data_IF_689961606751
#
_entry.id   IF_689961606751
#
_cell.length_a   1.000
_cell.length_b   1.000
_cell.length_c   1.000
_cell.angle_alpha   90.00
_cell.angle_beta   90.00
_cell.angle_gamma   90.00
#
_symmetry.space_group_name_H-M   'P 1'
#
loop_
_entity.id
_entity.type
_entity.pdbx_description
1 polymer ?
#
# COMPACT_ATOMS: atom_id res chain seq x y z
N UNK A 1 -16.55 4.62 -22.73
CA UNK A 1 -15.18 5.49 -22.87
C UNK A 1 -14.99 6.47 -22.49
N UNK A 2 -13.88 7.20 -21.81
CA UNK A 2 -13.60 8.32 -21.33
C UNK A 2 -13.85 9.24 -22.64
N UNK A 3 -12.65 9.12 -23.63
CA UNK A 3 -12.31 10.07 -24.08
C UNK A 3 -13.47 10.32 -24.66
N UNK A 4 -14.41 9.74 -25.80
CA UNK A 4 -15.56 9.62 -26.45
C UNK A 4 -17.21 10.21 -25.68
N UNK A 5 -16.83 10.21 -24.19
CA UNK A 5 -17.77 10.83 -23.64
C UNK A 5 -17.42 12.17 -23.36
N UNK A 6 -16.12 12.50 -22.73
CA UNK A 6 -15.70 13.98 -23.01
C UNK A 6 -15.80 14.69 -24.24
N UNK A 7 -15.58 14.12 -25.33
CA UNK A 7 -15.83 14.18 -26.71
C UNK A 7 -17.74 14.82 -27.48
N UNK A 8 -18.62 14.00 -26.30
CA UNK A 8 -20.25 13.89 -26.74
C UNK A 8 -19.90 15.36 -25.69
N UNK A 9 -19.68 15.36 -24.52
CA UNK A 9 -19.63 16.73 -23.38
C UNK A 9 -19.73 17.62 -23.89
N UNK A 10 -18.74 18.04 -24.88
CA UNK A 10 -17.95 19.12 -24.97
C UNK A 10 -18.90 19.41 -26.28
N UNK A 11 -19.01 18.56 -27.53
CA UNK A 11 -19.75 18.56 -28.58
C UNK A 11 -21.30 18.98 -28.25
N UNK A 12 -21.80 18.82 -27.56
CA UNK A 12 -23.05 19.36 -26.63
C UNK A 12 -23.02 20.95 -26.35
N UNK A 13 -22.01 21.33 -25.96
CA UNK A 13 -21.78 22.51 -26.07
C UNK A 13 -21.03 23.20 -27.03
N UNK A 14 -20.55 23.00 -28.09
CA UNK A 14 -20.36 23.84 -28.78
C UNK A 14 -18.80 24.16 -29.38
N UNK A 15 -18.00 23.11 -28.60
CA UNK A 15 -16.94 23.39 -27.67
C UNK A 15 -15.78 23.15 -28.43
N UNK A 16 -16.48 21.42 -29.40
CA UNK A 16 -15.15 21.19 -29.83
C UNK A 16 -15.26 21.03 -31.46
N UNK A 17 -13.95 21.68 -32.13
CA UNK A 17 -14.03 22.38 -33.71
C UNK A 17 -13.61 20.75 -34.41
N UNK A 18 -13.12 19.92 -33.68
CA UNK A 18 -12.55 19.02 -34.67
C UNK A 18 -11.89 17.93 -32.96
N UNK A 19 -12.10 16.74 -33.68
CA UNK A 19 -11.67 15.91 -32.52
C UNK A 19 -10.81 14.87 -33.21
N UNK A 20 -9.59 13.99 -33.09
CA UNK A 20 -8.99 12.26 -33.34
C UNK A 20 -9.40 11.42 -32.40
N UNK A 21 -9.55 10.15 -33.18
CA UNK A 21 -9.03 8.86 -32.77
C UNK A 21 -8.92 7.70 -33.63
N UNK A 22 -7.59 7.50 -33.52
CA UNK A 22 -6.78 5.91 -33.78
C UNK A 22 -7.58 5.16 -35.18
N UNK A 23 -9.08 5.07 -34.22
CA UNK A 23 -9.88 4.62 -35.02
C UNK A 23 -10.79 5.57 -35.67
N UNK A 24 -10.69 5.62 -36.86
CA UNK A 24 -11.95 6.97 -37.45
C UNK A 24 -12.93 6.74 -37.19
N UNK A 25 -13.70 5.73 -36.74
CA UNK A 25 -15.36 5.12 -36.87
C UNK A 25 -15.49 6.31 -35.33
N UNK A 26 -14.75 5.95 -34.36
CA UNK A 26 -15.16 6.22 -33.10
C UNK A 26 -15.55 7.86 -33.41
N UNK A 27 -14.45 8.71 -33.73
CA UNK A 27 -14.85 9.70 -34.16
C UNK A 27 -15.81 10.07 -34.99
N UNK A 28 -15.73 9.35 -35.50
CA UNK A 28 -17.48 9.66 -36.51
C UNK A 28 -18.76 9.56 -36.06
N UNK A 29 -18.46 8.89 -35.16
CA UNK A 29 -20.48 8.79 -33.91
C UNK A 29 -20.19 10.75 -33.52
N UNK A 30 -19.73 11.27 -33.66
CA UNK A 30 -19.69 12.96 -33.22
C UNK A 30 -20.69 13.65 -34.47
N UNK A 31 -21.74 14.50 -33.94
CA UNK A 31 -22.12 15.14 -35.03
C UNK A 31 -22.07 16.33 -35.48
N UNK A 32 -20.80 16.85 -35.04
CA UNK A 32 -20.58 18.28 -35.04
C UNK A 32 -19.16 18.69 -35.33
N UNK A 33 -18.40 17.72 -34.39
CA UNK A 33 -16.80 17.95 -34.48
C UNK A 33 -16.52 16.72 -35.74
N UNK A 34 -15.81 17.99 -36.63
CA UNK A 34 -15.02 17.28 -37.47
C UNK A 34 -13.65 16.02 -37.64
N UNK A 35 -14.38 15.53 -37.27
CA UNK A 35 -12.79 14.02 -37.72
C UNK A 35 -11.67 14.33 -38.38
N UNK A 36 -10.69 14.40 -37.59
CA UNK A 36 -9.17 14.91 -38.60
C UNK A 36 -8.59 13.40 -38.22
N UNK A 37 -7.30 13.41 -38.98
CA UNK A 37 -6.24 12.04 -39.00
C UNK A 37 -5.37 12.34 -38.30
N UNK A 38 -4.87 13.47 -37.54
CA UNK A 38 -3.71 13.23 -37.03
C UNK A 38 -3.80 14.47 -35.23
N UNK A 39 -3.60 14.09 -34.32
CA UNK A 39 -3.02 14.61 -33.52
C UNK A 39 -2.71 16.32 -33.68
N UNK A 40 -1.81 16.39 -34.58
CA UNK A 40 -1.09 18.24 -35.20
C UNK A 40 -2.40 18.77 -35.66
N UNK A 41 -2.99 17.85 -36.50
CA UNK A 41 -4.61 18.73 -37.13
C UNK A 41 -5.35 19.63 -35.90
N UNK A 42 -5.76 18.41 -35.02
CA UNK A 42 -6.59 19.06 -34.03
C UNK A 42 -5.25 20.12 -33.11
N UNK A 43 -4.47 20.15 -33.11
CA UNK A 43 -3.38 21.35 -31.84
C UNK A 43 -3.85 22.31 -33.10
N UNK A 44 -3.68 22.70 -34.24
CA UNK A 44 -3.23 23.65 -34.96
C UNK A 44 -4.59 24.96 -34.94
N UNK A 45 -5.99 24.21 -35.15
CA UNK A 45 -7.11 24.95 -34.50
C UNK A 45 -7.20 25.37 -33.31
N UNK A 46 -6.92 24.60 -32.01
CA UNK A 46 -7.63 24.59 -30.97
C UNK A 46 -6.68 25.62 -29.72
N UNK A 47 -6.97 26.24 -28.86
CA UNK A 47 -6.43 26.90 -27.63
C UNK A 47 -6.08 25.68 -26.56
N UNK A 48 -7.05 24.72 -26.78
CA UNK A 48 -7.29 23.64 -25.30
C UNK A 48 -6.99 22.60 -25.95
N UNK A 49 -6.33 21.28 -25.88
CA UNK A 49 -5.94 20.08 -26.17
C UNK A 49 -6.40 19.15 -24.86
N UNK A 50 -7.31 17.95 -25.44
CA UNK A 50 -7.61 17.22 -24.85
C UNK A 50 -6.82 15.44 -25.04
N UNK A 51 -6.33 15.00 -24.04
CA UNK A 51 -5.31 13.84 -24.31
C UNK A 51 -6.38 13.00 -23.62
N UNK A 52 -7.04 11.76 -24.01
CA UNK A 52 -7.58 10.61 -23.35
C UNK A 52 -7.15 9.47 -24.20
N UNK A 53 -5.95 9.13 -23.66
CA UNK A 53 -5.46 7.58 -24.05
C UNK A 53 -5.25 6.26 -23.21
N UNK A 54 -4.76 5.46 -23.38
CA UNK A 54 -4.93 4.39 -22.58
C UNK A 54 -3.58 4.22 -21.48
N UNK A 55 -2.77 4.51 -22.20
CA UNK A 55 -1.44 4.72 -21.41
C UNK A 55 -0.17 5.90 -22.00
N UNK A 56 1.26 5.65 -21.14
CA UNK A 56 2.22 7.07 -21.58
C UNK A 56 2.83 6.35 -22.70
N UNK A 57 2.83 5.29 -23.16
CA UNK A 57 3.39 5.35 -24.66
C UNK A 57 2.48 5.88 -25.47
N UNK A 58 1.10 5.45 -25.29
CA UNK A 58 0.44 5.97 -26.18
C UNK A 58 0.31 7.45 -26.14
N UNK A 59 0.36 8.03 -24.82
CA UNK A 59 0.50 9.84 -24.58
C UNK A 59 1.89 10.35 -24.98
N UNK A 60 2.95 9.91 -25.49
CA UNK A 60 4.29 10.30 -26.08
C UNK A 60 4.10 9.93 -27.45
N UNK A 61 3.22 9.19 -28.36
CA UNK A 61 2.95 8.92 -29.80
C UNK A 61 2.44 10.30 -29.73
N UNK A 62 1.19 10.15 -29.16
CA UNK A 62 0.07 11.41 -29.62
C UNK A 62 0.81 13.05 -29.26
N UNK A 63 1.70 12.64 -28.48
CA UNK A 63 2.28 14.15 -28.23
C UNK A 63 3.50 14.77 -29.45
N UNK A 64 4.65 13.24 -29.16
CA UNK A 64 5.76 13.70 -30.27
C UNK A 64 6.20 13.40 -31.37
N UNK A 65 4.66 12.17 -31.39
CA UNK A 65 5.05 11.34 -33.16
C UNK A 65 5.18 12.99 -34.11
N UNK A 66 5.34 12.56 -35.31
CA UNK A 66 6.08 13.24 -36.61
C UNK A 66 4.61 14.18 -36.85
N UNK A 67 3.17 13.30 -36.46
CA UNK A 67 2.17 14.37 -36.82
C UNK A 67 1.89 14.31 -35.16
N UNK A 68 2.42 14.48 -34.38
CA UNK A 68 1.64 14.84 -32.74
C UNK A 68 1.21 16.01 -32.29
N UNK A 69 0.88 16.20 -31.44
CA UNK A 69 0.06 17.37 -30.97
C UNK A 69 1.09 19.05 -30.56
N UNK A 70 2.52 17.88 -30.26
CA UNK A 70 3.53 19.15 -30.27
C UNK A 70 3.88 19.39 -32.11
N UNK A 71 3.97 18.86 -32.63
CA UNK A 71 4.24 19.06 -33.86
C UNK A 71 3.22 20.66 -34.82
N UNK A 72 1.66 20.15 -34.21
CA UNK A 72 0.90 21.14 -35.01
C UNK A 72 0.49 22.31 -34.00
N UNK A 73 1.51 22.80 -32.70
CA UNK A 73 1.06 23.20 -31.68
C UNK A 73 1.57 24.13 -32.22
N UNK A 74 0.66 25.93 -31.53
CA UNK A 74 1.29 26.98 -31.44
C UNK A 74 1.77 27.67 -30.05
N UNK A 75 2.53 28.49 -29.90
CA UNK A 75 3.06 28.86 -28.57
C UNK A 75 1.57 29.40 -27.78
N UNK A 76 1.55 29.28 -26.56
CA UNK A 76 0.44 29.29 -25.61
C UNK A 76 -0.39 28.34 -25.86
N UNK A 77 -0.51 27.27 -26.39
CA UNK A 77 -1.70 26.26 -26.73
C UNK A 77 -1.78 25.40 -24.75
N UNK A 78 -2.75 25.08 -24.23
CA UNK A 78 -2.47 24.22 -23.34
C UNK A 78 -2.95 22.60 -23.70
N UNK A 79 -2.55 21.88 -22.94
CA UNK A 79 -2.58 20.22 -23.37
C UNK A 79 -3.25 20.04 -21.72
N UNK A 80 -4.33 19.28 -21.44
CA UNK A 80 -4.82 18.89 -20.59
C UNK A 80 -4.90 17.40 -20.68
N UNK A 81 -4.06 16.57 -19.78
CA UNK A 81 -4.20 14.79 -20.05
C UNK A 81 -4.88 14.06 -18.85
N UNK A 82 -5.95 13.90 -19.82
CA UNK A 82 -6.49 13.12 -18.88
C UNK A 82 -6.15 11.44 -18.23
N UNK A 83 -5.30 11.28 -19.32
CA UNK A 83 -4.73 9.90 -19.62
C UNK A 83 -4.47 9.29 -18.12
N UNK A 84 -4.40 8.48 -16.81
CA UNK A 84 -3.67 8.31 -15.84
C UNK A 84 -1.76 7.66 -16.05
N UNK A 85 -1.16 8.69 -15.46
CA UNK A 85 0.04 7.81 -15.61
C UNK A 85 1.13 8.23 -14.55
N UNK A 86 1.91 7.91 -14.52
CA UNK A 86 2.93 8.37 -13.63
C UNK A 86 3.55 10.14 -13.19
N UNK A 87 3.66 10.28 -11.42
CA UNK A 87 3.73 11.92 -12.00
C UNK A 87 5.40 12.14 -12.48
N UNK A 88 6.46 11.08 -12.18
CA UNK A 88 7.72 11.63 -13.40
C UNK A 88 7.24 11.60 -14.59
N UNK A 89 6.38 11.29 -15.20
CA UNK A 89 6.30 10.98 -16.48
C UNK A 89 5.22 12.58 -16.80
N UNK A 90 4.11 13.19 -16.04
CA UNK A 90 3.91 14.06 -16.10
C UNK A 90 4.94 15.05 -16.26
N UNK A 91 6.01 15.23 -15.49
CA UNK A 91 6.91 16.10 -15.32
C UNK A 91 7.77 16.27 -16.60
N UNK A 92 8.14 15.14 -17.23
CA UNK A 92 9.02 14.81 -18.42
C UNK A 92 8.17 15.66 -19.42
N UNK A 93 6.53 15.10 -19.88
CA UNK A 93 6.12 15.44 -20.54
C UNK A 93 6.20 16.68 -20.65
N UNK A 94 5.27 17.42 -19.87
CA UNK A 94 5.81 18.92 -19.50
C UNK A 94 6.77 19.48 -19.90
N UNK A 95 8.38 19.38 -19.97
CA UNK A 95 9.04 19.53 -19.99
C UNK A 95 9.09 19.75 -21.66
N UNK A 96 8.82 18.53 -22.55
CA UNK A 96 8.72 18.89 -23.53
C UNK A 96 8.00 19.50 -24.31
N UNK A 97 6.93 19.90 -23.69
CA UNK A 97 5.69 20.72 -23.86
C UNK A 97 6.07 22.42 -24.02
N UNK A 98 6.99 22.55 -23.17
CA UNK A 98 8.02 23.79 -22.84
C UNK A 98 8.65 24.42 -23.67
N UNK A 99 9.43 23.13 -24.39
CA UNK A 99 10.25 23.84 -25.42
C UNK A 99 9.40 24.15 -26.69
N UNK A 100 8.07 24.14 -26.92
CA UNK A 100 7.40 24.37 -28.31
C UNK A 100 6.46 25.66 -27.36
N UNK A 101 6.84 26.44 -26.21
CA UNK A 101 5.82 27.45 -25.37
C UNK A 101 4.96 26.34 -24.84
N UNK A 102 4.29 25.61 -25.22
CA UNK A 102 3.05 24.37 -25.12
C UNK A 102 2.87 24.41 -23.29
N UNK A 103 1.75 24.72 -23.03
CA UNK A 103 1.73 24.29 -21.39
C UNK A 103 1.43 23.18 -21.29
N UNK A 104 1.45 22.17 -20.11
CA UNK A 104 1.06 21.12 -19.59
C UNK A 104 0.01 21.21 -18.53
N UNK A 105 -1.48 20.72 -18.60
CA UNK A 105 -2.21 20.26 -17.02
C UNK A 105 -1.95 19.04 -16.79
N UNK A 106 -2.04 18.02 -15.76
CA UNK A 106 -2.24 16.61 -15.46
C UNK A 106 -3.96 17.11 -15.01
N UNK A 107 -4.68 16.08 -15.41
CA UNK A 107 -5.88 16.04 -14.91
C UNK A 107 -6.64 14.43 -14.60
N UNK A 108 -6.93 14.08 -13.75
CA UNK A 108 -7.07 12.69 -13.50
C UNK A 108 -8.40 13.08 -13.33
N UNK A 109 -9.52 11.80 -13.88
CA UNK A 109 -11.13 11.98 -13.66
C UNK A 109 -11.50 10.90 -13.43
N UNK A 110 -13.00 10.76 -12.61
CA UNK A 110 -13.65 10.01 -12.41
C UNK A 110 -14.95 10.25 -11.72
N UNK A 111 -15.85 9.03 -12.02
CA UNK A 111 -15.93 7.85 -12.75
C UNK A 111 -16.18 8.12 -14.09
N UNK A 112 -15.17 7.25 -14.99
CA UNK A 112 -15.23 7.31 -16.30
C UNK A 112 -16.39 7.15 -17.27
N UNK A 113 -17.39 6.27 -16.63
CA UNK A 113 -18.23 6.01 -17.27
C UNK A 113 -19.33 6.83 -17.60
N UNK A 114 -18.98 8.24 -16.36
CA UNK A 114 -20.57 9.34 -16.24
C UNK A 114 -19.97 10.86 -17.05
N UNK A 115 -18.88 10.21 -18.47
CA UNK A 115 -18.40 11.67 -19.56
C UNK A 115 -19.41 12.01 -20.05
N UNK A 116 -19.53 10.75 -20.59
CA UNK A 116 -20.76 11.80 -21.76
C UNK A 116 -22.05 12.55 -21.05
N UNK A 117 -22.13 12.77 -19.55
CA UNK A 117 -23.40 12.95 -19.06
C UNK A 117 -22.60 14.38 -17.75
N UNK A 118 -21.95 14.82 -18.37
CA UNK A 118 -20.99 15.69 -17.09
C UNK A 118 -21.48 15.25 -16.02
N UNK A 119 -20.84 13.92 -15.62
CA UNK A 119 -21.16 13.47 -14.26
C UNK A 119 -20.38 13.31 -13.69
N UNK A 120 -18.61 13.68 -14.33
CA UNK A 120 -17.18 13.23 -13.88
C UNK A 120 -16.44 14.18 -12.57
N UNK A 121 -15.91 13.85 -11.76
CA UNK A 121 -15.06 14.77 -11.07
C UNK A 121 -13.51 15.05 -11.79
N UNK A 122 -13.42 16.01 -12.09
CA UNK A 122 -12.08 16.19 -12.68
C UNK A 122 -10.85 16.45 -11.34
N UNK A 123 -9.64 16.35 -11.17
CA UNK A 123 -8.94 16.26 -10.30
C UNK A 123 -7.70 16.97 -11.12
N UNK A 124 -7.21 18.38 -11.50
CA UNK A 124 -6.17 19.26 -12.23
C UNK A 124 -5.16 19.72 -11.21
N UNK A 125 -4.09 19.09 -12.08
CA UNK A 125 -2.34 19.80 -11.33
C UNK A 125 -2.51 20.85 -12.38
N UNK A 126 -1.58 21.97 -12.13
CA UNK A 126 -0.94 23.24 -12.52
C UNK A 126 -0.82 24.55 -12.37
N UNK A 127 -0.33 25.22 -13.24
CA UNK A 127 -0.53 27.14 -12.10
C UNK A 127 -1.40 27.31 -12.44
N UNK A 128 -1.83 28.33 -11.63
CA UNK A 128 -3.79 29.22 -11.46
C UNK A 128 -3.90 29.44 -13.21
N UNK A 129 -3.29 30.58 -13.82
CA UNK A 129 -3.35 31.17 -14.92
C UNK A 129 -3.75 29.92 -15.70
N UNK A 130 -2.86 28.50 -16.26
CA UNK A 130 -3.34 27.97 -17.27
C UNK A 130 -4.32 27.07 -16.66
N UNK A 131 -4.83 26.64 -15.69
CA UNK A 131 -6.16 25.72 -14.87
C UNK A 131 -7.02 27.02 -15.42
N UNK A 132 -6.64 28.30 -15.34
CA UNK A 132 -7.79 29.26 -15.48
C UNK A 132 -8.33 28.87 -16.94
N UNK A 133 -7.27 29.03 -17.77
CA UNK A 133 -7.91 28.98 -18.88
C UNK A 133 -8.63 27.46 -19.50
N UNK A 134 -7.96 26.59 -18.96
CA UNK A 134 -8.54 25.38 -19.54
C UNK A 134 -10.19 24.73 -18.77
N UNK A 135 -10.59 25.87 -17.58
CA UNK A 135 -11.57 25.67 -16.67
C UNK A 135 -12.79 25.59 -17.61
N UNK A 136 -13.38 26.53 -18.35
CA UNK A 136 -14.13 25.99 -19.62
C UNK A 136 -14.60 24.96 -20.15
N UNK A 137 -13.83 24.09 -20.65
CA UNK A 137 -13.52 23.08 -21.04
C UNK A 137 -13.84 21.86 -20.01
N UNK A 138 -13.18 21.28 -19.12
CA UNK A 138 -13.41 20.93 -17.91
C UNK A 138 -14.44 20.88 -17.17
N UNK A 139 -15.02 21.98 -17.06
CA UNK A 139 -17.04 22.12 -16.50
C UNK A 139 -17.84 21.50 -17.51
N UNK A 140 -17.44 21.23 -18.92
CA UNK A 140 -18.11 20.54 -19.75
C UNK A 140 -18.90 19.65 -19.28
N UNK A 141 -17.32 18.72 -19.14
CA UNK A 141 -17.70 16.80 -18.79
C UNK A 141 -17.35 16.60 -17.41
N UNK A 142 -17.05 17.61 -16.84
CA UNK A 142 -16.78 17.42 -15.40
C UNK A 142 -17.92 18.12 -14.07
N UNK A 143 -18.65 17.36 -13.35
CA UNK A 143 -19.64 18.18 -12.71
C UNK A 143 -19.11 18.98 -11.46
N UNK A 144 -17.92 18.67 -11.42
CA UNK A 144 -16.82 19.16 -10.45
C UNK A 144 -15.34 19.52 -10.66
N UNK A 145 -15.08 20.01 -10.91
CA UNK A 145 -12.95 20.93 -10.61
C UNK A 145 -12.90 21.23 -9.88
N UNK A 146 -11.56 20.09 -9.45
CA UNK A 146 -10.91 20.68 -8.72
C UNK A 146 -9.62 20.97 -8.73
N UNK A 147 -8.73 22.40 -8.35
CA UNK A 147 -7.73 22.17 -8.57
C UNK A 147 -6.85 21.82 -7.02
N UNK A 148 -6.06 20.56 -7.49
CA UNK A 148 -5.16 19.97 -6.37
C UNK A 148 -3.89 21.01 -5.81
N UNK A 149 -3.24 21.40 -7.06
CA UNK A 149 -2.28 22.34 -6.75
C UNK A 149 -1.28 22.57 -8.09
N UNK A 150 0.19 22.61 -7.74
CA UNK A 150 1.03 22.27 -8.96
C UNK A 150 0.77 21.09 -9.96
N UNK A 151 1.59 21.45 -11.06
CA UNK A 151 1.81 20.28 -11.98
C UNK A 151 2.17 18.87 -11.37
N UNK A 152 1.34 17.48 -11.25
CA UNK A 152 1.24 16.57 -11.30
C UNK A 152 0.64 16.04 -9.83
N UNK A 153 -0.08 17.56 -9.26
CA UNK A 153 -1.07 17.12 -8.26
C UNK A 153 -2.65 16.39 -8.29
N UNK A 154 -2.74 16.97 -9.42
CA UNK A 154 -3.96 16.32 -10.29
C UNK A 154 -4.14 14.59 -9.89
N UNK A 155 -2.94 13.95 -10.85
CA UNK A 155 -2.38 12.75 -10.71
C UNK A 155 -2.20 12.03 -9.34
N UNK A 156 -1.69 13.09 -8.89
CA UNK A 156 -1.10 12.61 -7.46
C UNK A 156 -2.36 11.82 -6.89
N UNK A 157 -3.32 13.05 -6.97
CA UNK A 157 -4.80 13.03 -6.09
C UNK A 157 -5.74 11.69 -6.81
N UNK A 158 -5.30 11.79 -7.55
CA UNK A 158 -6.07 10.49 -8.83
C UNK A 158 -5.74 8.81 -8.32
N UNK A 159 -4.33 8.92 -8.12
CA UNK A 159 -3.13 8.11 -7.69
C UNK A 159 -3.85 7.28 -6.37
N UNK A 160 -3.86 8.56 -5.27
CA UNK A 160 -4.34 8.16 -3.94
C UNK A 160 -5.61 7.89 -3.80
N UNK A 161 -6.92 8.88 -4.66
CA UNK A 161 -8.17 8.21 -4.90
C UNK A 161 -7.94 6.38 -5.17
N UNK A 162 -7.72 6.56 -6.09
CA UNK A 162 -8.19 4.63 -6.01
C UNK A 162 -6.87 3.76 -5.28
N UNK A 163 -5.82 4.39 -4.91
CA UNK A 163 -5.88 3.17 -3.54
C UNK A 163 -6.56 3.09 -2.54
N UNK A 164 -7.21 4.09 -2.29
CA UNK A 164 -8.33 4.18 -1.16
C UNK A 164 -9.59 2.70 -1.61
N UNK A 165 -10.16 3.33 -3.10
CA UNK A 165 -11.04 2.55 -3.73
C UNK A 165 -10.54 1.05 -3.64
N UNK A 166 -9.92 0.71 -4.37
CA UNK A 166 -8.91 -0.54 -4.84
C UNK A 166 -8.52 -1.60 -3.47
N UNK A 167 -8.21 -1.10 -2.64
CA UNK A 167 -7.93 -0.84 -1.39
C UNK A 167 -9.32 -1.77 -0.57
N UNK A 168 -10.11 -0.75 -0.53
CA UNK A 168 -11.40 -1.21 0.25
C UNK A 168 -12.21 -2.53 -0.69
N UNK A 169 -11.98 -2.35 -1.89
CA UNK A 169 -12.14 -3.22 -2.42
C UNK A 169 -11.76 -5.05 -1.87
N UNK A 170 -10.30 -5.00 -1.91
CA UNK A 170 -9.65 -5.89 -1.51
C UNK A 170 -10.21 -6.24 0.34
N UNK A 171 -10.00 -5.22 0.94
CA UNK A 171 -10.79 -5.34 2.36
C UNK A 171 -12.31 -5.80 2.76
N UNK A 172 -13.19 -5.38 1.29
CA UNK A 172 -14.33 -6.40 1.32
C UNK A 172 -14.75 -7.61 0.88
N UNK A 173 -13.65 -8.02 -0.34
CA UNK A 173 -13.14 -9.25 -0.91
C UNK A 173 -12.43 -10.36 0.77
N UNK A 174 -12.01 -9.72 1.48
CA UNK A 174 -11.11 -10.58 2.76
C UNK A 174 -12.52 -10.60 3.55
N UNK A 175 -13.19 -9.49 4.14
CA UNK A 175 -14.23 -10.01 4.93
C UNK A 175 -15.04 -10.33 4.52
N UNK A 176 -15.75 -10.90 3.35
CA UNK A 176 -16.50 -11.68 2.93
C UNK A 176 -16.14 -12.92 2.84
N UNK A 177 -14.73 -13.29 2.58
CA UNK A 177 -14.50 -14.49 2.38
C UNK A 177 -14.49 -15.03 4.07
N UNK A 178 -13.93 -14.20 5.07
CA UNK A 178 -14.07 -14.83 6.42
C UNK A 178 -15.44 -14.54 6.73
N UNK A 179 -16.43 -14.28 6.84
CA UNK A 179 -17.51 -14.28 6.59
C UNK A 179 -18.16 -15.75 6.30
N UNK A 180 -18.07 -15.97 4.69
CA UNK A 180 -18.03 -17.38 4.63
C UNK A 180 -17.54 -18.71 5.15
N UNK A 181 -16.15 -18.32 5.56
CA UNK A 181 -15.74 -19.62 6.45
C UNK A 181 -16.19 -20.04 7.58
N UNK A 182 -17.00 -18.75 8.11
CA UNK A 182 -17.70 -18.99 9.93
C UNK A 182 -19.00 -19.31 9.19
N UNK A 183 -19.39 -19.28 8.13
CA UNK A 183 -20.96 -19.96 7.30
C UNK A 183 -21.83 -19.01 7.78
N UNK A 184 -21.49 -17.86 7.39
CA UNK A 184 -21.95 -16.53 7.55
C UNK A 184 -22.39 -15.78 5.97
N UNK A 185 -23.78 -15.39 5.52
CA UNK A 185 -23.91 -14.76 4.14
C UNK A 185 -23.36 -13.82 4.18
N UNK A 186 -22.48 -13.35 2.92
CA UNK A 186 -22.43 -11.94 3.18
C UNK A 186 -23.55 -10.83 2.97
N UNK A 187 -24.40 -11.12 2.62
CA UNK A 187 -25.72 -10.19 2.88
C UNK A 187 -26.03 -10.10 4.01
N UNK A 188 -25.64 -10.84 5.40
CA UNK A 188 -25.92 -10.43 6.37
C UNK A 188 -24.81 -9.67 6.75
N UNK A 189 -23.51 -9.82 6.09
CA UNK A 189 -22.42 -9.16 6.54
C UNK A 189 -22.93 -7.21 5.90
N UNK A 190 -23.20 -7.53 4.79
CA UNK A 190 -23.93 -6.03 4.18
C UNK A 190 -24.83 -6.02 5.55
N UNK A 191 -26.19 -6.33 5.58
CA UNK A 191 -27.52 -5.85 6.63
C UNK A 191 -26.42 -5.08 8.01
N UNK A 192 -25.62 -5.69 8.64
CA UNK A 192 -24.90 -5.06 9.70
C UNK A 192 -24.02 -3.78 9.20
N UNK A 193 -23.23 -3.45 7.75
CA UNK A 193 -22.44 -2.77 7.91
C UNK A 193 -23.25 -1.33 7.55
N UNK A 194 -24.09 -1.66 6.58
CA UNK A 194 -25.47 -0.69 6.27
C UNK A 194 -25.47 0.34 7.44
N UNK A 195 -26.21 -0.84 8.86
CA UNK A 195 -27.05 -0.19 10.24
C UNK A 195 -25.63 0.62 10.28
N UNK A 196 -24.69 -0.35 10.66
CA UNK A 196 -23.18 0.37 11.41
C UNK A 196 -23.14 2.15 10.84
N UNK A 197 -23.09 1.74 9.85
CA UNK A 197 -22.49 3.10 8.77
C UNK A 197 -23.29 3.58 7.64
N UNK A 198 -24.11 3.66 7.93
CA UNK A 198 -25.84 4.19 6.77
C UNK A 198 -24.70 5.26 5.85
N UNK A 199 -23.76 6.01 5.90
CA UNK A 199 -23.16 6.88 4.96
C UNK A 199 -22.03 6.44 4.71
N UNK A 200 -21.35 5.30 4.65
CA UNK A 200 -20.36 4.40 4.06
C UNK A 200 -18.82 5.59 4.77
N UNK A 201 -19.08 6.13 5.62
CA UNK A 201 -18.03 7.12 5.89
C UNK A 201 -16.97 6.83 6.77
N UNK A 202 -16.81 5.27 7.15
CA UNK A 202 -15.50 4.63 7.45
C UNK A 202 -14.53 4.65 6.64
N UNK A 203 -14.25 4.25 5.59
CA UNK A 203 -12.80 4.74 4.34
C UNK A 203 -12.29 5.76 4.48
N UNK A 204 -12.86 6.66 5.22
CA UNK A 204 -12.95 8.28 5.26
C UNK A 204 -12.41 9.05 6.75
N UNK A 205 -13.47 8.08 7.35
CA UNK A 205 -13.07 8.75 8.79
C UNK A 205 -11.84 9.35 9.22
N UNK A 206 -10.80 8.47 9.42
CA UNK A 206 -9.92 8.59 10.26
C UNK A 206 -8.81 9.53 9.45
N UNK A 207 -8.78 9.41 8.08
CA UNK A 207 -8.10 10.62 7.46
C UNK A 207 -8.86 12.08 7.72
N UNK A 208 -10.40 12.13 7.95
CA UNK A 208 -11.25 13.10 8.17
C UNK A 208 -10.54 13.67 9.32
N UNK A 209 -10.60 12.84 10.67
CA UNK A 209 -10.03 12.99 11.90
C UNK A 209 -8.80 13.89 11.99
N UNK A 210 -7.65 13.40 10.95
CA UNK A 210 -6.72 13.80 10.75
C UNK A 210 -6.38 15.20 10.56
N UNK A 211 -7.28 15.76 9.55
CA UNK A 211 -7.28 17.00 8.70
C UNK A 211 -7.91 18.01 9.92
N UNK A 212 -9.20 17.84 10.41
CA UNK A 212 -10.40 18.32 10.94
C UNK A 212 -9.95 18.55 12.92
N UNK A 213 -9.40 17.39 13.30
CA UNK A 213 -8.80 17.48 14.46
C UNK A 213 -7.87 16.92 14.95
N UNK A 214 -6.34 17.07 14.43
CA UNK A 214 -5.40 16.26 15.02
C UNK A 214 -5.14 15.68 15.96
N UNK A 215 -5.48 16.82 16.78
CA UNK A 215 -4.83 16.46 18.61
C UNK A 215 -5.70 15.72 18.79
N UNK A 216 -7.58 15.44 19.07
CA UNK A 216 -8.67 14.36 19.15
C UNK A 216 -8.02 12.97 19.05
N UNK A 217 -7.36 12.73 17.26
CA UNK A 217 -7.32 11.83 16.76
C UNK A 217 -5.95 11.12 17.66
N UNK A 218 -5.11 12.02 17.94
CA UNK A 218 -3.66 11.50 18.33
C UNK A 218 -4.07 10.58 19.93
N UNK A 219 -5.36 11.74 20.45
CA UNK A 219 -5.43 11.76 22.02
C UNK A 219 -6.25 9.76 21.62
N UNK A 220 -6.97 9.64 20.87
CA UNK A 220 -7.89 8.70 20.75
C UNK A 220 -6.73 7.53 20.12
N UNK A 221 -5.67 7.84 19.41
CA UNK A 221 -4.82 6.68 18.47
C UNK A 221 -4.04 5.08 19.58
N UNK A 222 -3.95 5.66 21.01
CA UNK A 222 -3.97 4.20 21.85
C UNK A 222 -4.76 3.26 22.16
N UNK A 223 -6.34 3.97 22.88
CA UNK A 223 -7.55 3.19 22.68
C UNK A 223 -7.70 2.47 21.11
N UNK A 224 -7.73 3.15 20.50
CA UNK A 224 -8.51 2.25 19.06
C UNK A 224 -7.28 1.31 18.63
N UNK A 225 -6.10 1.51 19.00
CA UNK A 225 -4.92 0.79 18.67
C UNK A 225 -5.28 -0.55 19.58
N UNK A 226 -5.53 -0.57 20.72
CA UNK A 226 -5.90 -1.98 21.56
C UNK A 226 -6.80 -2.75 21.19
N UNK A 227 -7.91 -1.73 20.73
CA UNK A 227 -9.44 -2.32 20.41
C UNK A 227 -9.18 -3.28 19.16
N UNK A 228 -8.42 -2.57 17.85
CA UNK A 228 -8.09 -3.51 16.77
C UNK A 228 -7.21 -4.27 16.82
N UNK A 229 -5.63 -4.55 17.73
CA UNK A 229 -5.09 -5.31 17.87
C UNK A 229 -5.98 -6.73 18.41
N UNK A 230 -6.61 -6.55 19.65
CA UNK A 230 -7.88 -7.45 19.72
C UNK A 230 -8.94 -7.81 18.80
N UNK A 231 -9.22 -7.24 17.88
CA UNK A 231 -10.57 -7.64 17.33
C UNK A 231 -9.74 -7.87 15.64
N UNK A 232 -8.58 -7.56 15.59
CA UNK A 232 -7.96 -8.55 14.30
C UNK A 232 -7.16 -9.62 14.68
N UNK A 233 -6.98 -9.52 16.12
CA UNK A 233 -6.15 -10.74 16.70
C UNK A 233 -7.21 -12.28 16.79
N UNK A 234 -8.69 -11.47 16.71
CA UNK A 234 -9.72 -12.67 16.65
C UNK A 234 -9.92 -13.14 15.06
N UNK A 235 -9.78 -11.84 14.04
CA UNK A 235 -10.24 -12.44 13.00
C UNK A 235 -9.09 -13.44 12.39
N UNK A 236 -7.39 -13.16 13.18
CA UNK A 236 -6.20 -14.20 12.57
C UNK A 236 -6.56 -15.31 13.06
N UNK A 237 -7.05 -15.23 14.13
CA UNK A 237 -7.14 -16.81 14.87
C UNK A 237 -8.81 -18.05 13.89
N UNK A 238 -9.92 -16.90 13.55
CA UNK A 238 -10.70 -17.52 12.86
C UNK A 238 -10.57 -17.81 11.48
N UNK A 239 -9.54 -16.80 11.08
CA UNK A 239 -9.20 -17.14 9.24
C UNK A 239 -8.26 -18.34 9.39
N UNK A 240 -6.81 -18.35 10.43
CA UNK A 240 -6.36 -19.47 10.67
C UNK A 240 -7.23 -21.23 11.05
N UNK A 241 -8.06 -20.60 11.71
CA UNK A 241 -8.72 -21.67 11.97
C UNK A 241 -9.21 -22.92 11.03
N UNK A 242 -10.07 -21.74 10.03
CA UNK A 242 -10.50 -21.99 8.64
C UNK A 242 -9.92 -21.87 7.32
N UNK A 243 -8.79 -21.75 7.06
CA UNK A 243 -7.34 -21.81 6.32
C UNK A 243 -7.81 -20.89 5.40
N UNK A 244 -8.38 -19.61 5.74
CA UNK A 244 -8.35 -18.70 4.94
C UNK A 244 -7.30 -17.26 4.98
N UNK A 245 -6.69 -17.01 4.12
CA UNK A 245 -5.57 -15.95 3.86
C UNK A 245 -6.68 -14.36 4.25
N UNK A 246 -5.95 -13.69 5.08
CA UNK A 246 -6.33 -12.51 5.46
C UNK A 246 -5.07 -11.66 5.23
N UNK A 247 -4.48 -11.02 4.52
CA UNK A 247 -3.15 -9.93 4.52
C UNK A 247 -3.47 -9.16 4.49
N UNK A 248 -4.79 -8.44 4.13
CA UNK A 248 -4.79 -6.83 4.93
C UNK A 248 -5.08 -6.58 6.57
N UNK A 249 -5.70 -7.93 7.06
CA UNK A 249 -5.87 -7.94 8.37
C UNK A 249 -4.49 -7.58 8.83
N UNK A 250 -3.52 -8.74 8.51
CA UNK A 250 -2.22 -8.95 8.92
C UNK A 250 -1.57 -7.35 8.97
N UNK A 251 -1.49 -6.77 7.60
CA UNK A 251 -0.86 -5.53 7.29
C UNK A 251 -1.74 -4.33 8.30
N UNK A 252 -3.01 -4.78 8.67
CA UNK A 252 -3.22 -3.23 9.24
C UNK A 252 -3.07 -3.28 11.11
N UNK A 253 -2.94 -4.78 11.75
CA UNK A 253 -2.52 -4.84 12.36
C UNK A 253 -1.11 -4.51 12.76
N UNK A 254 -0.39 -5.24 11.61
CA UNK A 254 0.97 -4.73 11.70
C UNK A 254 1.72 -3.46 11.44
N UNK A 255 1.00 -2.78 11.00
CA UNK A 255 1.31 -1.03 10.75
C UNK A 255 0.19 -0.28 12.09
N UNK A 256 -0.88 -0.75 12.54
CA UNK A 256 -1.27 0.00 13.49
C UNK A 256 -0.95 1.29 14.32
N UNK A 257 0.34 1.15 14.65
CA UNK A 257 0.92 2.18 15.21
C UNK A 257 0.96 3.87 14.54
N UNK A 258 1.48 3.36 12.93
CA UNK A 258 1.93 4.10 12.12
C UNK A 258 0.39 4.53 11.68
N UNK A 259 -0.91 3.60 11.17
CA UNK A 259 -2.21 4.25 10.68
C UNK A 259 -2.59 5.11 11.75
N UNK A 260 -2.26 4.92 12.68
CA UNK A 260 -2.91 5.76 14.02
C UNK A 260 -2.37 6.67 14.40
N UNK A 261 -1.34 7.01 13.85
CA UNK A 261 -0.51 8.26 14.05
C UNK A 261 0.05 8.04 15.83
N UNK A 262 -0.13 6.95 16.25
CA UNK A 262 0.74 6.62 17.59
C UNK A 262 2.26 6.30 17.10
N UNK A 263 2.74 7.59 17.67
CA UNK A 263 4.43 7.76 18.08
C UNK A 263 3.89 6.84 19.38
N UNK A 264 4.65 5.41 19.31
CA UNK A 264 4.92 4.87 20.50
C UNK A 264 6.14 5.66 21.33
N UNK A 265 5.99 6.35 22.39
CA UNK A 265 6.80 6.90 23.51
C UNK A 265 7.85 5.92 23.32
N UNK A 266 8.93 6.51 22.42
CA UNK A 266 10.34 5.78 22.54
C UNK A 266 10.33 5.37 23.76
N UNK A 267 10.18 4.38 24.86
CA UNK A 267 10.46 4.08 25.83
C UNK A 267 11.30 5.01 26.62
N UNK A 268 10.84 5.77 28.20
CA UNK A 268 12.19 6.17 28.00
C UNK A 268 13.36 5.94 28.14
N UNK A 269 14.09 6.21 27.66
CA UNK A 269 15.38 5.50 27.64
C UNK A 269 15.56 4.56 28.21
N UNK A 270 15.07 3.07 28.13
CA UNK A 270 15.44 2.32 29.08
C UNK A 270 16.68 1.87 28.91
N UNK A 271 17.98 1.86 30.35
CA UNK A 271 18.57 1.60 30.64
C UNK A 271 18.67 0.07 29.38
N UNK A 272 20.24 0.19 29.04
CA UNK A 272 20.29 -0.95 27.53
C UNK A 272 19.81 -2.38 28.51
N UNK A 273 19.81 -2.54 29.26
CA UNK A 273 19.95 -3.94 30.29
C UNK A 273 17.95 -3.97 30.75
N UNK A 274 17.30 -3.17 30.34
CA UNK A 274 15.88 -3.26 30.78
C UNK A 274 15.48 -3.54 29.15
N UNK A 275 15.77 -3.11 28.27
CA UNK A 275 15.52 -2.95 26.88
C UNK A 275 15.54 -4.36 26.14
N UNK A 276 17.11 -5.10 26.80
CA UNK A 276 17.53 -6.15 26.54
C UNK A 276 16.66 -7.49 27.23
N UNK A 277 16.47 -7.56 28.40
CA UNK A 277 15.59 -8.06 29.18
C UNK A 277 14.47 -8.52 28.40
N UNK A 278 13.57 -7.14 27.85
CA UNK A 278 12.25 -7.28 27.49
C UNK A 278 12.41 -7.97 25.59
N UNK A 279 13.58 -7.55 24.80
CA UNK A 279 13.44 -8.24 23.88
C UNK A 279 13.91 -9.75 23.94
N UNK A 280 14.90 -10.15 25.18
CA UNK A 280 15.25 -11.46 25.06
C UNK A 280 14.08 -12.49 25.01
N UNK A 281 12.91 -11.65 26.42
CA UNK A 281 11.43 -12.64 26.27
C UNK A 281 11.12 -12.45 24.92
N UNK A 282 10.73 -11.42 24.37
CA UNK A 282 10.28 -11.37 22.97
C UNK A 282 10.92 -12.13 21.82
N UNK A 283 12.12 -12.93 22.34
CA UNK A 283 13.29 -13.65 21.38
C UNK A 283 12.77 -14.76 21.48
N UNK A 284 12.68 -15.55 23.10
CA UNK A 284 12.80 -16.58 23.75
C UNK A 284 11.62 -16.89 24.40
N UNK A 285 10.38 -16.34 24.53
CA UNK A 285 9.31 -16.84 24.96
C UNK A 285 9.52 -15.75 26.69
N UNK A 286 8.51 -15.28 27.04
CA UNK A 286 7.75 -14.68 28.38
C UNK A 286 8.58 -15.21 29.43
N UNK A 287 9.07 -14.39 30.52
CA UNK A 287 9.92 -14.79 32.02
C UNK A 287 11.21 -15.42 32.06
N UNK A 288 12.04 -15.72 30.53
CA UNK A 288 13.52 -15.53 30.63
C UNK A 288 14.37 -14.31 31.56
N UNK A 289 13.60 -13.42 30.96
CA UNK A 289 14.29 -12.29 31.60
C UNK A 289 14.29 -11.97 33.38
N UNK A 290 12.82 -12.88 33.69
CA UNK A 290 12.73 -13.43 35.37
C UNK A 290 13.47 -14.11 36.17
N UNK A 291 14.12 -15.25 35.25
CA UNK A 291 15.17 -16.40 35.58
C UNK A 291 16.51 -15.72 35.67
N UNK A 292 16.66 -14.82 35.18
CA UNK A 292 18.31 -14.27 34.66
C UNK A 292 18.57 -13.93 35.80
N UNK A 293 19.64 -14.12 36.60
CA UNK A 293 21.03 -13.47 37.61
C UNK A 293 20.83 -12.27 38.04
N UNK A 294 20.61 -11.63 38.78
CA UNK A 294 20.36 -10.52 39.08
C UNK A 294 21.90 -9.74 39.29
N UNK A 295 22.88 -10.27 39.35
CA UNK A 295 24.65 -10.12 39.76
C UNK A 295 25.22 -11.07 38.41
N UNK A 296 25.00 -10.33 37.63
CA UNK A 296 25.60 -10.70 35.75
C UNK A 296 26.90 -10.79 35.79
N UNK A 297 27.77 -11.82 35.02
CA UNK A 297 29.02 -11.59 34.78
C UNK A 297 29.16 -10.86 33.28
N UNK A 298 30.41 -10.33 32.91
CA UNK A 298 30.14 -9.24 31.41
C UNK A 298 29.67 -9.90 30.58
N UNK A 299 30.40 -11.62 30.28
CA UNK A 299 29.59 -11.93 28.98
C UNK A 299 28.21 -11.66 29.03
N UNK A 300 27.53 -11.97 29.82
CA UNK A 300 26.01 -12.17 30.12
C UNK A 300 25.28 -10.36 30.41
N UNK A 301 26.37 -9.59 30.58
CA UNK A 301 25.60 -8.36 30.76
C UNK A 301 25.76 -7.75 28.93
N UNK A 302 26.87 -8.29 28.56
CA UNK A 302 26.78 -7.41 27.16
C UNK A 302 25.58 -8.62 26.17
N UNK A 303 25.79 -9.85 26.73
CA UNK A 303 24.62 -10.07 25.70
C UNK A 303 23.23 -9.50 25.72
N UNK A 304 23.02 -9.32 27.29
CA UNK A 304 21.75 -8.43 27.65
C UNK A 304 21.55 -6.84 27.32
N UNK A 305 22.77 -6.33 27.15
CA UNK A 305 22.61 -4.86 26.92
C UNK A 305 23.29 -4.95 25.73
N UNK A 306 23.65 -5.55 24.58
CA UNK A 306 24.20 -5.31 23.30
C UNK A 306 23.39 -5.82 22.45
N UNK A 307 23.24 -7.58 22.31
CA UNK A 307 22.91 -8.29 21.53
C UNK A 307 21.53 -8.06 21.87
N UNK A 308 20.63 -8.04 22.49
CA UNK A 308 19.21 -7.53 22.72
C UNK A 308 19.00 -6.62 22.63
N UNK A 309 19.69 -5.60 23.82
CA UNK A 309 19.52 -4.37 23.87
C UNK A 309 19.76 -3.46 22.40
N UNK A 310 20.37 -3.81 21.91
CA UNK A 310 21.07 -2.95 20.49
C UNK A 310 20.27 -3.42 19.12
N UNK A 311 21.09 -4.91 19.21
CA UNK A 311 21.21 -5.53 17.34
C UNK A 311 19.70 -6.38 17.52
N UNK A 312 19.31 -7.33 17.94
CA UNK A 312 17.77 -7.79 17.96
C UNK A 312 16.63 -6.44 17.80
N UNK A 313 16.62 -5.02 18.31
CA UNK A 313 15.78 -4.28 18.27
C UNK A 313 15.92 -3.67 17.07
N UNK A 314 17.12 -3.62 16.07
CA UNK A 314 17.45 -2.46 15.25
C UNK A 314 16.02 -2.66 14.20
N UNK A 315 15.65 -1.25 13.91
CA UNK A 315 14.59 -1.27 12.54
C UNK A 315 15.74 -1.90 11.18
N UNK A 316 14.31 -2.56 10.16
CA UNK A 316 14.37 -2.66 8.94
C UNK A 316 14.69 -4.47 8.64
N UNK A 317 15.01 -5.52 9.67
CA UNK A 317 14.50 -6.74 9.65
C UNK A 317 13.38 -7.37 10.76
N UNK A 318 12.18 -8.18 10.73
CA UNK A 318 11.28 -8.52 11.33
C UNK A 318 12.00 -9.46 12.54
N UNK A 319 11.28 -9.90 13.91
CA UNK A 319 11.90 -11.06 14.22
C UNK A 319 12.12 -12.44 13.67
N UNK A 320 11.19 -12.58 12.67
CA UNK A 320 11.32 -13.51 11.52
C UNK A 320 12.18 -13.88 11.13
N UNK A 321 12.33 -12.90 10.41
CA UNK A 321 13.41 -12.30 9.21
C UNK A 321 14.51 -12.58 10.16
N UNK A 322 14.83 -11.72 11.38
CA UNK A 322 16.45 -12.38 11.61
C UNK A 322 16.50 -13.78 12.31
N UNK A 323 15.29 -14.18 12.37
CA UNK A 323 15.32 -15.36 12.68
C UNK A 323 15.64 -16.55 12.18
N UNK A 324 15.08 -16.34 10.44
CA UNK A 324 15.73 -17.08 9.63
C UNK A 324 17.81 -17.01 9.15
N UNK A 325 17.83 -15.72 9.28
CA UNK A 325 19.26 -15.85 9.42
C UNK A 325 19.75 -16.22 10.33
N UNK A 326 19.59 -16.21 11.70
CA UNK A 326 20.27 -16.89 12.63
C UNK A 326 20.22 -18.17 12.82
N UNK A 327 19.11 -19.10 11.78
CA UNK A 327 18.97 -20.10 11.92
C UNK A 327 19.81 -21.07 10.52
N UNK A 328 19.59 -19.85 9.45
CA UNK A 328 20.84 -20.24 8.17
C UNK A 328 22.32 -20.58 9.11
N UNK A 329 22.76 -19.28 9.52
CA UNK A 329 24.27 -19.01 10.37
C UNK A 329 24.18 -20.55 11.24
N UNK A 330 23.67 -20.47 12.25
CA UNK A 330 23.77 -21.76 13.01
C UNK A 330 23.35 -23.50 12.67
N UNK A 331 22.99 -22.94 11.36
CA UNK A 331 22.82 -24.92 10.45
C UNK A 331 24.36 -24.72 9.86
N UNK A 332 25.00 -23.62 9.19
CA UNK A 332 26.27 -23.58 8.56
C UNK A 332 27.19 -24.52 9.47
N UNK A 333 26.79 -23.77 10.74
CA UNK A 333 27.90 -24.41 12.01
C UNK A 333 27.25 -25.67 12.66
N UNK A 334 26.69 -26.97 12.25
CA UNK A 334 26.01 -27.84 12.41
C UNK A 334 25.71 -27.60 13.90
N UNK A 335 25.26 -26.62 14.41
CA UNK A 335 25.33 -26.45 16.33
C UNK A 335 23.01 -26.97 16.37
N UNK A 336 23.19 -28.09 17.16
CA UNK A 336 21.79 -28.53 17.03
C UNK A 336 21.26 -27.90 18.03
N UNK A 337 21.66 -27.81 19.13
CA UNK A 337 21.90 -27.07 20.46
C UNK A 337 21.14 -25.25 19.98
N UNK A 338 21.73 -24.71 19.37
CA UNK A 338 21.45 -23.73 19.02
C UNK A 338 20.24 -23.33 18.01
N UNK A 339 20.25 -24.49 17.40
CA UNK A 339 19.01 -24.49 16.56
C UNK A 339 17.85 -24.75 17.08
N UNK A 340 17.85 -25.73 17.78
CA UNK A 340 16.66 -26.20 19.15
C UNK A 340 16.28 -24.73 20.19
N UNK A 341 17.35 -23.92 20.57
CA UNK A 341 16.83 -23.03 21.10
C UNK A 341 15.95 -21.74 20.19
N UNK A 342 16.25 -21.36 19.13
CA UNK A 342 15.83 -20.65 18.56
C UNK A 342 14.35 -21.29 17.72
N UNK A 343 14.56 -22.31 17.29
CA UNK A 343 13.34 -22.54 17.15
C UNK A 343 12.07 -23.02 17.61
N UNK A 344 12.65 -23.28 18.96
CA UNK A 344 11.67 -23.24 20.23
C UNK A 344 10.51 -21.92 20.24
N UNK A 345 11.90 -20.94 20.37
CA UNK A 345 10.97 -19.60 20.61
C UNK A 345 10.54 -18.82 19.06
N UNK A 346 10.85 -19.26 18.05
CA UNK A 346 9.69 -19.40 17.02
C UNK A 346 7.99 -19.57 17.06
N UNK A 347 8.49 -21.01 17.88
CA UNK A 347 7.40 -21.93 17.91
C UNK A 347 6.62 -20.94 19.18
N UNK A 348 7.08 -20.76 20.02
CA UNK A 348 5.95 -20.14 20.87
C UNK A 348 5.70 -18.16 20.85
N UNK A 349 6.57 -17.91 19.85
CA UNK A 349 5.97 -16.50 19.52
C UNK A 349 5.34 -16.62 18.08
N UNK A 350 4.79 -17.59 17.46
CA UNK A 350 4.33 -18.01 16.55
C UNK A 350 4.99 -17.46 15.07
N UNK A 351 6.37 -17.05 15.19
CA UNK A 351 6.78 -16.70 13.97
C UNK A 351 7.42 -17.91 13.11
N UNK A 352 7.04 -19.27 13.13
CA UNK A 352 7.08 -20.63 12.10
C UNK A 352 6.39 -21.54 12.40
N UNK A 353 5.26 -21.92 11.73
CA UNK A 353 4.72 -23.27 11.53
C UNK A 353 5.72 -24.52 11.55
N UNK A 354 5.38 -25.51 12.10
CA UNK A 354 6.08 -26.88 11.62
C UNK A 354 6.03 -27.52 10.53
N UNK A 355 5.08 -26.86 9.42
CA UNK A 355 5.28 -27.06 8.01
C UNK A 355 6.40 -26.38 7.64
N UNK A 356 6.60 -25.06 8.09
CA UNK A 356 7.49 -24.44 7.51
C UNK A 356 8.93 -24.53 7.78
N UNK A 357 9.30 -25.22 9.23
CA UNK A 357 10.30 -25.99 9.98
C UNK A 357 10.48 -26.76 8.70
N UNK A 358 10.07 -28.11 8.54
CA UNK A 358 10.28 -29.15 7.91
C UNK A 358 10.18 -28.68 6.36
N UNK A 359 9.82 -27.25 5.42
CA UNK A 359 10.46 -26.90 4.20
C UNK A 359 12.04 -26.07 4.60
N UNK A 360 12.22 -25.62 5.82
CA UNK A 360 13.44 -25.16 6.25
C UNK A 360 14.28 -26.29 6.42
N UNK A 361 14.25 -27.59 6.84
CA UNK A 361 15.31 -27.88 6.96
C UNK A 361 15.52 -28.94 5.54
N UNK A 362 14.01 -28.95 4.96
CA UNK A 362 14.89 -29.61 3.62
C UNK A 362 15.78 -28.41 2.86
N UNK A 363 15.45 -27.28 2.94
CA UNK A 363 16.55 -26.35 1.96
C UNK A 363 17.94 -26.29 2.03
N UNK A 364 17.86 -26.24 3.68
CA UNK A 364 19.05 -26.49 4.10
C UNK A 364 20.16 -27.80 4.40
N UNK A 365 19.38 -28.80 3.97
CA UNK A 365 20.13 -30.17 3.43
C UNK A 365 20.86 -29.62 2.37
N UNK A 366 20.58 -28.92 1.41
CA UNK A 366 21.56 -29.02 -0.02
C UNK A 366 22.05 -27.61 -0.02
N UNK A 367 22.02 -26.30 0.88
CA UNK A 367 23.00 -25.47 1.52
C UNK A 367 24.47 -25.69 2.28
N UNK A 368 23.70 -25.94 3.38
CA UNK A 368 24.62 -26.40 4.44
C UNK A 368 25.15 -27.81 4.51
N UNK A 369 24.57 -28.53 3.47
CA UNK A 369 25.09 -29.67 3.55
C UNK A 369 24.25 -31.43 4.35
N UNK A 370 24.76 -32.40 3.82
CA UNK A 370 23.40 -33.25 4.59
C UNK A 370 24.17 -33.67 6.20
N UNK A 371 25.21 -33.36 6.54
CA UNK A 371 25.76 -33.80 7.78
C UNK A 371 25.16 -32.82 8.76
N UNK A 372 25.65 -31.36 8.24
CA UNK A 372 24.45 -30.35 9.36
C UNK A 372 23.80 -29.75 8.79
N UNK A 373 22.47 -30.34 7.61
CA UNK A 373 21.08 -30.84 8.03
C UNK A 373 20.60 -31.53 8.87
N UNK A 374 21.43 -32.79 8.90
CA UNK A 374 21.02 -33.58 10.32
C UNK A 374 21.20 -32.73 11.54
N UNK A 375 22.02 -32.50 11.67
CA UNK A 375 22.06 -31.84 13.04
C UNK A 375 21.01 -30.84 13.09
N UNK A 376 20.34 -29.90 12.19
CA UNK A 376 19.62 -29.13 11.83
C UNK A 376 18.02 -29.68 12.35
N UNK A 377 17.80 -30.95 11.61
CA UNK A 377 16.97 -32.15 11.78
C UNK A 377 17.22 -32.26 13.33
N UNK A 378 17.77 -32.59 13.84
CA UNK A 378 17.93 -32.93 15.58
C UNK A 378 17.64 -32.07 16.07
N UNK A 379 18.27 -30.48 15.91
CA UNK A 379 17.35 -29.44 16.60
C UNK A 379 16.13 -28.97 16.92
N UNK A 380 15.73 -28.83 15.53
CA UNK A 380 14.24 -28.91 15.18
C UNK A 380 12.95 -30.34 15.60
N UNK A 381 13.84 -30.98 15.70
CA UNK A 381 12.57 -32.57 16.14
C UNK A 381 12.85 -31.90 18.11
N UNK A 382 14.24 -31.88 18.70
CA UNK A 382 13.94 -31.61 19.96
C UNK A 382 13.07 -29.92 20.39
N UNK A 383 13.27 -28.91 19.71
CA UNK A 383 13.02 -28.05 20.07
C UNK A 383 10.95 -28.55 20.17
N UNK A 384 10.43 -29.31 18.73
CA UNK A 384 8.91 -29.28 18.31
C UNK A 384 8.31 -30.36 19.91
N UNK A 385 9.47 -31.41 20.29
CA UNK A 385 9.34 -32.48 21.74
C UNK A 385 8.85 -31.27 22.80
N UNK A 386 9.88 -30.29 22.86
CA UNK A 386 9.77 -30.02 24.41
C UNK A 386 8.65 -28.79 23.93
N UNK A 387 8.43 -27.89 22.90
CA UNK A 387 7.78 -27.52 22.59
C UNK A 387 5.70 -27.40 23.28
N UNK A 388 5.79 -28.67 22.28
CA UNK A 388 4.67 -30.04 22.66
C UNK A 388 4.57 -30.11 24.22
N UNK A 389 5.31 -30.54 24.57
CA UNK A 389 5.14 -30.94 26.32
C UNK A 389 4.77 -29.47 27.20
N UNK A 390 4.73 -28.30 26.80
CA UNK A 390 4.25 -27.53 27.07
C UNK A 390 5.42 -26.90 28.02
N UNK A 391 6.65 -26.64 27.31
CA UNK A 391 8.07 -26.22 28.08
C UNK A 391 7.70 -24.68 28.96
N UNK A 392 7.98 -25.00 30.12
CA UNK A 392 8.52 -24.17 31.43
C UNK A 392 9.58 -23.30 31.39
N UNK A 393 10.10 -21.93 31.39
CA UNK A 393 11.58 -22.06 31.29
C UNK A 393 12.09 -22.22 32.64
N UNK A 394 13.28 -22.98 32.78
CA UNK A 394 14.09 -23.48 33.83
C UNK A 394 14.11 -22.65 35.14
N UNK A 395 13.43 -22.95 36.18
CA UNK A 395 13.47 -21.80 37.21
C UNK A 395 15.19 -22.48 38.06
N UNK A 396 15.95 -22.23 38.90
CA UNK A 396 17.10 -22.16 38.95
C UNK A 396 17.33 -23.07 40.03
N UNK A 397 17.84 -24.36 39.45
CA UNK A 397 18.27 -25.45 40.80
C UNK A 397 19.57 -24.47 41.28
N UNK A 398 19.15 -24.54 42.64
CA UNK A 398 20.38 -23.98 43.36
C UNK A 398 21.75 -24.48 43.62
#
# INVERSE_FOLDING_TARGET
>A
MIGGGVAVSLESRGRIPVVHDVRLEAAGELGLALAVHTPAEVAAVSDVVLIAVVDAAQVREVLHGDDGVLAGSRPGVVVVLLSTVSVPEVQALAQDCRAYGVELLDCGVTPGDQAAHNGMVAMVGGDDDTVARAMPELADFAKKVVHCGPLGAGMSTKIARNVLTYGSWRAAHEAAALARSAGVDPATLIEVIDEADPAGATPLLWLRNQVAAPELAAEAGPQVLRLMDKDLSAAQELATGNGVAVPLVNAARTHGEETLGVVADAPPAADRTTRGLQTMDEVYGTGLADAMPAERKPALEMTVDHLFGEVWNRPGLSLRDRRLVVLGATAMLGRADLIEVQVRGSLINGELTESELDEIVLQLHYYAGWGNGTAVQAGVNAALASWRDGFVAPAEER
#
